data_IF_963004891173
#
_entry.id   IF_963004891173
#
_cell.length_a   1.000
_cell.length_b   1.000
_cell.length_c   1.000
_cell.angle_alpha   90.00
_cell.angle_beta   90.00
_cell.angle_gamma   90.00
#
_symmetry.space_group_name_H-M   'P 1'
#
loop_
_entity.id
_entity.type
_entity.pdbx_description
1 polymer ?
#
# COMPACT_ATOMS: atom_id res chain seq x y z
N UNK A 1 -43.81 31.02 7.88
CA UNK A 1 -42.80 31.18 7.71
C UNK A 1 -41.98 30.28 7.14
N UNK A 2 -40.67 29.79 6.16
CA UNK A 2 -40.14 29.52 5.26
C UNK A 2 -38.77 29.31 6.02
N UNK A 3 -38.59 28.15 6.44
CA UNK A 3 -37.20 28.00 7.03
C UNK A 3 -36.05 28.30 6.02
N UNK A 4 -34.89 29.32 6.44
CA UNK A 4 -33.95 29.87 5.80
C UNK A 4 -33.71 28.16 5.23
N UNK A 5 -33.11 28.49 4.03
CA UNK A 5 -32.45 27.06 2.93
C UNK A 5 -30.89 26.58 4.49
N UNK A 6 -30.87 25.72 4.48
CA UNK A 6 -29.52 25.11 5.43
C UNK A 6 -28.29 25.51 4.45
N UNK A 7 -27.61 26.66 5.55
CA UNK A 7 -26.50 27.17 4.86
C UNK A 7 -25.38 25.47 4.86
N UNK A 8 -25.13 25.12 4.23
CA UNK A 8 -23.99 24.10 3.20
C UNK A 8 -23.06 24.91 3.98
N UNK A 9 -22.22 24.34 4.31
CA UNK A 9 -20.67 24.51 4.61
C UNK A 9 -19.87 23.99 3.19
N UNK A 10 -18.90 24.83 2.81
CA UNK A 10 -18.54 24.83 1.51
C UNK A 10 -17.23 23.67 2.03
N UNK A 11 -16.92 23.18 1.18
CA UNK A 11 -15.83 22.44 0.71
C UNK A 11 -14.45 22.35 0.95
N UNK A 12 -14.42 23.98 1.01
CA UNK A 12 -13.21 24.08 1.31
C UNK A 12 -12.88 24.31 2.85
N UNK A 13 -13.66 25.05 3.45
CA UNK A 13 -13.71 24.92 4.64
C UNK A 13 -13.57 23.36 5.88
N UNK A 14 -14.40 22.35 4.76
CA UNK A 14 -13.92 20.71 4.98
C UNK A 14 -12.81 20.33 5.61
N UNK A 15 -12.54 20.53 3.96
CA UNK A 15 -10.62 20.48 3.68
C UNK A 15 -9.39 20.98 4.08
N UNK A 16 -9.44 22.21 4.82
CA UNK A 16 -8.91 22.92 5.62
C UNK A 16 -8.63 22.27 6.85
N UNK A 17 -10.21 21.78 7.48
CA UNK A 17 -10.60 21.32 9.21
C UNK A 17 -10.18 20.08 9.13
N UNK A 18 -9.80 18.74 7.53
CA UNK A 18 -9.48 17.60 7.97
C UNK A 18 -8.18 17.51 7.68
N UNK A 19 -7.54 18.84 6.88
CA UNK A 19 -6.33 19.18 7.18
C UNK A 19 -5.32 19.07 8.46
N UNK A 20 -5.95 19.94 9.06
CA UNK A 20 -5.66 20.82 10.49
C UNK A 20 -5.84 19.40 11.41
N UNK A 21 -6.86 18.56 11.34
CA UNK A 21 -7.39 18.30 12.74
C UNK A 21 -6.59 16.67 12.66
N UNK A 22 -6.06 16.71 11.61
CA UNK A 22 -5.60 15.21 10.88
C UNK A 22 -6.91 14.14 11.23
N UNK A 23 -6.41 12.38 10.24
CA UNK A 23 -7.49 11.58 10.33
C UNK A 23 -7.01 10.47 10.69
N UNK A 24 -7.31 10.31 12.00
CA UNK A 24 -6.35 8.70 12.76
C UNK A 24 -7.29 7.53 11.79
N UNK A 25 -8.31 7.47 11.62
CA UNK A 25 -8.99 6.55 11.23
C UNK A 25 -9.60 6.80 9.73
N UNK A 26 -8.67 6.59 8.57
CA UNK A 26 -9.31 6.41 7.40
C UNK A 26 -10.12 5.85 6.43
N UNK A 27 -10.22 4.81 7.38
CA UNK A 27 -11.52 3.95 6.72
C UNK A 27 -13.30 4.66 7.43
N UNK A 28 -13.08 5.09 8.50
CA UNK A 28 -14.03 5.88 8.77
C UNK A 28 -14.56 7.08 8.11
N UNK A 29 -13.39 7.80 8.07
CA UNK A 29 -13.57 8.79 7.11
C UNK A 29 -14.06 8.64 5.86
N UNK A 30 -13.26 7.67 5.22
CA UNK A 30 -13.65 7.46 3.65
C UNK A 30 -15.14 6.59 3.69
N UNK A 31 -15.50 5.56 4.55
CA UNK A 31 -16.54 4.57 4.41
C UNK A 31 -17.92 5.95 5.18
N UNK A 32 -17.85 6.17 6.20
CA UNK A 32 -18.88 7.23 7.04
C UNK A 32 -18.99 8.35 7.17
N UNK A 33 -17.77 9.03 7.16
CA UNK A 33 -17.95 10.91 6.75
C UNK A 33 -18.21 11.17 5.31
N UNK A 34 -17.42 10.43 4.14
CA UNK A 34 -17.96 10.39 2.71
C UNK A 34 -18.97 10.88 1.68
N UNK A 35 -19.65 10.12 2.43
CA UNK A 35 -21.47 9.96 2.01
C UNK A 35 -21.82 11.09 2.78
N UNK A 36 -22.14 11.63 3.71
CA UNK A 36 -22.49 12.56 4.79
C UNK A 36 -23.28 13.92 3.18
N UNK A 37 -21.88 14.07 2.62
CA UNK A 37 -23.39 15.55 2.23
C UNK A 37 -22.10 15.70 0.57
N UNK A 38 -22.32 15.80 -0.56
CA UNK A 38 -21.36 16.40 -1.44
C UNK A 38 -20.00 17.23 -1.18
N UNK A 39 -20.49 18.45 -0.12
CA UNK A 39 -19.17 19.30 0.23
C UNK A 39 -18.39 18.32 0.78
N UNK A 40 -18.90 17.57 1.98
CA UNK A 40 -17.96 16.79 2.12
C UNK A 40 -17.05 15.37 1.83
N UNK A 41 -18.27 14.97 0.77
CA UNK A 41 -17.33 13.73 -0.30
C UNK A 41 -16.19 14.73 -0.78
N UNK A 42 -16.50 15.90 -0.99
CA UNK A 42 -15.52 16.45 -1.99
C UNK A 42 -14.56 16.75 -1.05
N UNK A 43 -14.26 17.25 -0.31
CA UNK A 43 -12.84 17.54 0.82
C UNK A 43 -12.25 16.18 1.65
N UNK A 44 -13.32 15.34 1.59
CA UNK A 44 -12.65 13.69 2.31
C UNK A 44 -11.68 13.86 0.14
N UNK A 45 -12.10 13.49 -0.36
CA UNK A 45 -11.72 13.13 -1.32
C UNK A 45 -10.33 13.98 -2.23
N UNK A 46 -10.56 15.24 -1.69
CA UNK A 46 -9.05 15.81 -2.04
C UNK A 46 -8.25 16.01 -0.76
N UNK A 47 -8.61 15.88 0.36
CA UNK A 47 -7.59 15.35 1.62
C UNK A 47 -6.85 13.99 0.63
N UNK A 48 -7.93 12.54 0.57
CA UNK A 48 -7.31 11.30 0.17
C UNK A 48 -6.37 11.24 -1.20
N UNK A 49 -6.72 12.21 -1.89
CA UNK A 49 -5.64 12.74 -2.92
C UNK A 49 -4.28 13.70 -2.61
N UNK A 50 -4.36 14.04 -2.11
CA UNK A 50 -2.93 15.13 -1.29
C UNK A 50 -2.71 14.45 -0.39
N UNK A 51 -2.43 13.90 0.77
CA UNK A 51 -2.59 12.70 1.96
C UNK A 51 -1.77 11.54 1.92
N UNK A 52 -2.78 10.95 0.89
CA UNK A 52 -3.41 9.72 1.05
C UNK A 52 -2.74 8.83 -0.05
N UNK A 53 -3.43 9.37 -1.44
CA UNK A 53 -2.75 8.61 -2.45
C UNK A 53 -1.63 8.62 -3.08
N UNK A 54 -0.62 10.07 -2.66
CA UNK A 54 0.72 10.28 -2.61
C UNK A 54 1.66 8.66 -1.96
N UNK A 55 0.99 8.79 -1.04
CA UNK A 55 1.44 7.79 0.23
C UNK A 55 0.67 6.64 0.14
N UNK A 56 0.45 5.79 -1.22
CA UNK A 56 -0.01 4.45 -1.82
C UNK A 56 0.82 4.06 -3.14
N UNK A 57 1.42 2.84 -2.66
CA UNK A 57 2.67 1.99 -3.66
C UNK A 57 1.92 0.65 -3.99
N UNK A 58 2.00 0.35 -4.79
CA UNK A 58 1.66 -0.76 -6.02
C UNK A 58 3.24 -1.36 -5.55
N UNK A 59 2.95 -2.73 -5.42
CA UNK A 59 4.15 -3.91 -4.81
C UNK A 59 3.65 -5.45 -5.93
N UNK A 60 4.22 -5.01 -7.45
CA UNK A 60 4.06 -6.28 -7.85
C UNK A 60 5.22 -7.21 -8.15
N UNK A 61 4.95 -8.28 -7.44
CA UNK A 61 5.86 -9.31 -7.65
C UNK A 61 6.19 -10.39 -8.88
N UNK A 62 7.26 -9.98 -9.11
CA UNK A 62 8.07 -10.89 -10.42
C UNK A 62 8.81 -12.03 -9.82
N UNK A 63 8.20 -12.77 -9.97
CA UNK A 63 8.52 -14.24 -9.94
C UNK A 63 10.21 -14.36 -10.19
N UNK A 64 10.18 -14.45 -11.52
CA UNK A 64 11.78 -14.18 -11.96
C UNK A 64 12.98 -13.48 -11.36
N UNK A 65 12.70 -12.67 -10.61
CA UNK A 65 13.43 -11.60 -9.95
C UNK A 65 13.43 -12.11 -8.70
N UNK A 66 12.29 -12.89 -8.40
CA UNK A 66 12.07 -12.96 -6.56
C UNK A 66 11.99 -11.91 -5.49
N UNK A 67 12.13 -10.88 -6.52
CA UNK A 67 11.49 -9.36 -5.86
C UNK A 67 10.30 -8.41 -6.10
N UNK A 68 9.84 -8.01 -5.32
CA UNK A 68 8.60 -7.15 -5.81
C UNK A 68 9.10 -5.79 -6.37
N UNK A 69 8.40 -5.15 -7.35
CA UNK A 69 8.84 -4.17 -8.13
C UNK A 69 7.92 -2.47 -7.48
N UNK A 70 8.11 -1.97 -7.08
CA UNK A 70 7.62 -0.56 -6.51
C UNK A 70 6.93 0.15 -7.96
N UNK A 71 5.71 0.77 -7.98
CA UNK A 71 5.14 1.98 -8.77
C UNK A 71 4.73 2.57 -7.75
N UNK A 72 4.83 4.03 -7.78
CA UNK A 72 4.57 4.97 -6.94
C UNK A 72 3.38 5.57 -7.36
N UNK A 73 2.58 6.47 -6.93
CA UNK A 73 1.62 7.14 -7.15
C UNK A 73 2.25 8.35 -7.92
N UNK A 74 2.17 8.37 -9.27
CA UNK A 74 2.51 9.97 -10.42
C UNK A 74 1.48 11.16 -10.31
N UNK A 75 -0.02 10.95 -11.10
CA UNK A 75 -1.01 11.76 -11.13
C UNK A 75 -2.07 10.89 -11.27
N UNK A 76 -3.66 11.81 -11.21
CA UNK A 76 -4.66 11.88 -12.05
C UNK A 76 -4.58 11.37 -13.52
N UNK A 77 -5.60 10.67 -13.78
CA UNK A 77 -5.12 11.27 -15.37
C UNK A 77 -6.30 12.32 -15.94
N UNK A 78 -6.02 13.29 -16.24
CA UNK A 78 -6.22 14.48 -16.88
C UNK A 78 -7.67 14.48 -17.90
N UNK A 79 -8.24 13.73 -18.20
CA UNK A 79 -9.31 13.25 -18.71
C UNK A 79 -9.81 12.24 -17.95
N UNK A 80 -10.06 11.63 -17.08
CA UNK A 80 -10.57 11.49 -15.50
C UNK A 80 -9.81 11.29 -14.51
N UNK A 81 -10.33 12.52 -13.62
CA UNK A 81 -9.99 12.08 -11.84
C UNK A 81 -10.15 11.25 -11.60
N UNK A 82 -11.39 10.06 -11.65
CA UNK A 82 -11.40 8.63 -10.94
C UNK A 82 -10.47 7.80 -11.26
N UNK A 83 -9.21 8.25 -12.07
CA UNK A 83 -8.28 6.99 -12.71
C UNK A 83 -6.84 8.13 -11.93
N UNK A 84 -6.45 6.87 -11.05
CA UNK A 84 -4.79 7.10 -10.42
C UNK A 84 -3.65 6.18 -11.54
N UNK A 85 -3.25 7.05 -11.47
CA UNK A 85 -1.50 6.61 -12.71
C UNK A 85 -0.53 6.45 -11.55
N UNK A 86 0.09 5.49 -11.43
CA UNK A 86 1.16 4.71 -10.67
C UNK A 86 2.27 4.46 -12.17
N UNK A 87 3.42 4.59 -11.58
CA UNK A 87 4.30 4.31 -12.26
C UNK A 87 5.92 3.61 -12.17
N UNK A 88 6.49 2.96 -13.05
CA UNK A 88 7.77 2.26 -12.69
C UNK A 88 8.95 2.67 -13.85
N UNK A 89 10.04 3.17 -13.68
CA UNK A 89 11.14 2.86 -14.95
C UNK A 89 11.72 1.59 -14.86
N UNK A 90 11.37 0.84 -13.54
CA UNK A 90 12.30 -0.63 -13.43
C UNK A 90 11.63 -1.76 -13.87
N UNK A 91 12.42 -2.27 -14.81
CA UNK A 91 12.08 -3.77 -15.40
C UNK A 91 10.38 -4.17 -16.38
N UNK A 92 10.62 -2.90 -17.23
CA UNK A 92 9.44 -2.57 -17.74
C UNK A 92 8.58 -3.80 -18.76
N UNK A 93 9.16 -4.59 -19.26
CA UNK A 93 9.10 -5.96 -20.34
C UNK A 93 8.68 -7.46 -18.93
N UNK A 94 9.37 -6.99 -17.78
CA UNK A 94 8.87 -8.28 -16.86
C UNK A 94 7.29 -7.68 -16.52
N UNK A 95 7.14 -6.30 -15.71
CA UNK A 95 6.09 -5.77 -15.18
C UNK A 95 5.06 -5.91 -16.47
N UNK A 96 5.19 -5.88 -17.65
CA UNK A 96 4.17 -6.09 -18.66
C UNK A 96 3.90 -7.56 -18.95
N UNK A 97 4.42 -8.06 -18.55
CA UNK A 97 4.43 -9.76 -18.86
C UNK A 97 3.57 -10.57 -17.71
N UNK A 98 4.06 -9.94 -16.06
CA UNK A 98 3.58 -10.29 -14.97
C UNK A 98 1.91 -9.48 -15.12
N UNK A 99 1.50 -8.44 -16.01
CA UNK A 99 0.01 -7.93 -15.46
C UNK A 99 -0.57 -7.84 -16.83
N UNK A 100 -0.10 -8.78 -17.83
CA UNK A 100 -0.63 -9.13 -19.19
C UNK A 100 -1.75 -9.69 -18.54
N UNK A 101 -1.97 -10.40 -17.81
CA UNK A 101 -3.40 -11.67 -17.58
C UNK A 101 -4.34 -10.38 -16.34
N UNK A 102 -3.88 -9.43 -16.22
CA UNK A 102 -4.00 -8.42 -15.41
C UNK A 102 -3.72 -8.79 -13.93
N UNK A 103 -4.00 -7.74 -12.69
CA UNK A 103 -3.77 -8.04 -11.47
C UNK A 103 -4.18 -9.25 -10.72
N UNK A 104 -3.32 -10.17 -10.18
CA UNK A 104 -3.99 -11.42 -9.67
C UNK A 104 -4.18 -11.22 -8.12
N UNK A 105 -5.02 -12.14 -7.69
CA UNK A 105 -5.00 -11.87 -6.52
C UNK A 105 -3.54 -12.91 -5.95
N UNK A 106 -2.43 -12.11 -4.94
CA UNK A 106 -1.45 -12.45 -5.02
C UNK A 106 0.13 -11.49 -5.33
N UNK A 107 -0.13 -11.75 -6.55
CA UNK A 107 0.88 -10.53 -7.79
C UNK A 107 1.15 -9.37 -7.54
N UNK A 108 -0.05 -8.84 -7.12
CA UNK A 108 -0.21 -7.30 -6.70
C UNK A 108 -0.52 -7.04 -5.38
N UNK A 109 0.15 -6.12 -4.57
CA UNK A 109 -0.32 -5.45 -3.32
C UNK A 109 -0.48 -4.46 -3.39
N UNK A 110 -1.50 -3.96 -2.87
CA UNK A 110 -1.20 -2.41 -2.47
C UNK A 110 -1.09 -1.70 -1.06
N UNK A 111 -0.56 -0.96 -1.48
CA UNK A 111 0.00 -0.46 0.42
C UNK A 111 -0.20 1.12 0.31
N UNK A 112 -1.24 1.22 1.27
CA UNK A 112 -1.79 2.51 1.91
C UNK A 112 -1.06 2.68 3.18
N UNK A 113 -0.11 3.68 3.06
CA UNK A 113 1.09 4.20 3.97
C UNK A 113 0.94 2.89 5.00
N UNK A 114 0.69 2.34 6.01
CA UNK A 114 1.41 1.39 6.92
C UNK A 114 0.52 0.28 6.95
N UNK A 115 -0.72 -0.03 6.02
CA UNK A 115 -1.68 -1.05 5.77
C UNK A 115 -1.35 -1.22 4.68
N UNK A 116 -1.15 -3.04 4.22
CA UNK A 116 -0.47 -3.65 3.20
C UNK A 116 -1.91 -4.81 2.73
N UNK A 117 -3.00 -4.43 1.27
CA UNK A 117 -3.52 -5.54 0.84
C UNK A 117 -3.97 -5.92 -0.19
N UNK A 118 -3.96 -7.21 -0.59
CA UNK A 118 -4.31 -7.65 -2.29
C UNK A 118 -5.52 -7.49 -2.59
N UNK A 119 -6.55 -5.75 -2.23
CA UNK A 119 -7.45 -5.22 -2.71
C UNK A 119 -7.95 -5.66 -4.32
N UNK A 120 -9.15 -5.74 -4.84
CA UNK A 120 -9.36 -5.53 -6.24
C UNK A 120 -8.74 -4.09 -6.56
N UNK A 121 -8.64 -3.50 -7.80
CA UNK A 121 -8.07 -2.93 -8.63
C UNK A 121 -9.17 -2.64 -9.78
N UNK A 122 -10.50 -1.65 -9.73
CA UNK A 122 -11.20 -1.79 -10.45
C UNK A 122 -10.93 -0.95 -11.46
N UNK A 123 -11.41 -1.17 -12.91
CA UNK A 123 -11.23 -0.97 -14.13
C UNK A 123 -9.47 -0.66 -14.47
N UNK A 124 -8.50 -1.93 -13.70
CA UNK A 124 -7.40 -1.60 -14.07
C UNK A 124 -6.69 -1.53 -15.52
N UNK A 125 -5.65 -1.19 -15.97
CA UNK A 125 -5.04 -0.93 -17.10
C UNK A 125 -3.71 -0.44 -17.08
N UNK A 126 -2.95 -1.26 -18.08
CA UNK A 126 -1.25 -0.29 -18.01
C UNK A 126 -1.15 0.03 -19.54
N UNK A 127 0.03 0.35 -19.26
CA UNK A 127 0.58 1.15 -20.47
C UNK A 127 1.91 0.94 -21.08
N UNK A 128 2.42 0.15 -21.92
CA UNK A 128 3.55 -0.42 -21.68
C UNK A 128 3.89 0.43 -23.42
N UNK A 129 5.25 1.06 -22.85
CA UNK A 129 6.21 0.99 -24.49
C UNK A 129 7.56 0.52 -24.43
N UNK A 130 7.95 0.04 -25.52
CA UNK A 130 9.23 -0.37 -25.43
C UNK A 130 10.54 0.85 -25.17
N UNK A 131 10.42 1.85 -25.20
CA UNK A 131 11.62 3.20 -25.59
C UNK A 131 11.44 2.78 -24.24
N UNK A 132 13.02 2.98 -23.58
CA UNK A 132 13.56 2.97 -22.18
C UNK A 132 13.39 3.89 -21.43
N UNK A 133 13.07 5.10 -22.56
CA UNK A 133 12.90 6.66 -21.80
C UNK A 133 11.36 6.97 -21.27
N UNK A 134 10.22 6.05 -21.90
CA UNK A 134 9.15 6.07 -21.23
C UNK A 134 8.94 4.74 -20.33
N UNK A 135 8.09 5.96 -19.03
CA UNK A 135 7.89 4.57 -17.63
C UNK A 135 6.76 3.98 -18.02
N UNK A 136 6.53 2.77 -17.39
CA UNK A 136 5.72 1.66 -17.38
C UNK A 136 4.93 2.35 -16.46
N UNK A 137 3.28 2.16 -16.97
CA UNK A 137 2.37 3.24 -16.42
C UNK A 137 1.29 1.83 -16.00
N UNK A 138 0.85 1.86 -14.72
CA UNK A 138 -0.56 1.63 -14.27
C UNK A 138 -1.61 2.10 -14.23
N UNK A 139 -2.83 2.55 -14.37
CA UNK A 139 -3.93 3.14 -13.76
C UNK A 139 -4.94 1.79 -13.54
N UNK A 140 -6.13 3.02 -12.60
CA UNK A 140 -7.22 2.14 -12.41
C UNK A 140 -8.27 3.27 -11.34
N UNK A 141 -9.62 2.51 -10.88
CA UNK A 141 -10.15 3.65 -10.21
C UNK A 141 -9.78 3.95 -9.10
N UNK A 142 -9.05 4.69 -8.33
CA UNK A 142 -8.87 4.67 -7.09
C UNK A 142 -9.98 4.63 -6.17
N UNK A 143 -10.96 5.62 -6.25
CA UNK A 143 -12.17 5.47 -5.33
C UNK A 143 -12.51 4.11 -4.88
N UNK A 144 -13.11 3.64 -6.26
CA UNK A 144 -13.52 1.74 -6.00
C UNK A 144 -12.33 1.80 -5.68
N UNK A 145 -11.08 1.28 -5.43
CA UNK A 145 -9.78 0.56 -4.84
C UNK A 145 -9.68 0.85 -3.24
N UNK A 146 -10.20 2.48 -2.97
CA UNK A 146 -10.11 2.89 -1.41
C UNK A 146 -11.45 2.21 -0.87
N UNK A 147 -12.08 1.96 -1.85
CA UNK A 147 -13.76 1.33 -1.16
C UNK A 147 -13.54 -0.14 -0.70
N UNK A 148 -13.00 -0.49 -1.62
CA UNK A 148 -13.24 -2.44 -1.58
C UNK A 148 -11.87 -2.62 -0.18
N UNK A 149 -11.02 -1.31 -0.48
CA UNK A 149 -9.37 -1.90 0.93
C UNK A 149 -10.52 -1.67 2.36
N UNK A 150 -10.95 -0.78 2.28
CA UNK A 150 -11.39 0.07 3.35
C UNK A 150 -12.84 -0.81 4.10
N UNK A 151 -13.32 -1.04 3.34
CA UNK A 151 -14.60 -1.86 3.66
C UNK A 151 -14.38 -3.19 4.07
N UNK A 152 -12.98 -4.61 3.56
CA UNK A 152 -12.48 -5.34 3.97
C UNK A 152 -11.99 -5.05 5.09
N UNK A 153 -10.96 -3.66 5.85
CA UNK A 153 -10.82 -3.40 7.34
C UNK A 153 -11.97 -3.22 8.08
N UNK A 154 -12.87 -2.76 7.52
CA UNK A 154 -13.81 -2.58 8.46
C UNK A 154 -14.86 -3.56 8.84
N UNK A 155 -14.66 -4.97 7.66
CA UNK A 155 -15.48 -6.02 8.17
C UNK A 155 -14.83 -7.25 9.28
N UNK A 156 -13.13 -6.84 8.92
CA UNK A 156 -12.40 -7.48 10.12
C UNK A 156 -12.50 -6.88 11.32
N UNK A 157 -12.72 -5.60 11.26
CA UNK A 157 -12.38 -4.64 13.05
C UNK A 157 -13.99 -5.32 13.48
N UNK A 158 -14.83 -5.26 12.79
CA UNK A 158 -16.70 -5.80 13.12
C UNK A 158 -16.53 -7.15 13.55
N UNK A 159 -15.67 -8.24 12.99
CA UNK A 159 -15.80 -9.39 13.60
C UNK A 159 -14.70 -9.85 15.25
N UNK A 160 -13.73 -9.02 15.06
CA UNK A 160 -12.65 -8.58 16.08
C UNK A 160 -14.01 -8.34 17.14
N UNK A 161 -14.47 -7.15 17.19
CA UNK A 161 -15.50 -6.48 18.31
C UNK A 161 -16.70 -7.87 18.34
N UNK A 162 -17.26 -8.40 17.38
CA UNK A 162 -17.95 -9.62 18.07
C UNK A 162 -17.31 -10.81 18.82
N UNK A 163 -16.33 -10.84 18.20
CA UNK A 163 -15.38 -12.25 19.09
C UNK A 163 -15.25 -11.57 20.46
N UNK A 164 -14.49 -10.35 20.52
CA UNK A 164 -14.35 -9.79 21.59
C UNK A 164 -15.54 -9.70 22.51
N UNK A 165 -16.33 -9.22 22.25
CA UNK A 165 -17.83 -9.37 22.59
C UNK A 165 -18.29 -10.72 23.31
N UNK A 166 -17.98 -11.24 22.67
CA UNK A 166 -18.71 -13.07 22.71
C UNK A 166 -17.72 -13.72 24.32
N UNK A 167 -16.33 -13.31 23.73
CA UNK A 167 -15.21 -14.04 24.93
C UNK A 167 -15.02 -13.38 25.93
N UNK A 168 -15.40 -12.13 26.39
CA UNK A 168 -15.86 -11.43 27.32
C UNK A 168 -17.20 -11.58 27.84
N UNK A 169 -17.95 -11.97 27.01
CA UNK A 169 -19.27 -12.45 27.76
C UNK A 169 -19.21 -13.85 28.44
N UNK A 170 -18.29 -14.79 27.43
CA UNK A 170 -18.30 -16.20 28.25
C UNK A 170 -17.37 -16.29 29.52
N UNK A 171 -16.14 -15.41 29.66
CA UNK A 171 -15.62 -15.17 30.45
C UNK A 171 -16.50 -14.48 31.81
N UNK A 172 -17.05 -13.48 32.06
CA UNK A 172 -18.05 -13.00 32.82
C UNK A 172 -18.90 -14.62 33.50
N UNK A 173 -19.21 -15.05 32.69
CA UNK A 173 -20.11 -16.25 32.87
C UNK A 173 -19.50 -17.60 33.67
N UNK A 174 -18.17 -17.41 33.50
CA UNK A 174 -17.26 -18.34 34.07
C UNK A 174 -16.65 -17.96 35.33
N UNK A 175 -15.66 -17.05 35.63
CA UNK A 175 -15.08 -15.98 36.26
C UNK A 175 -15.50 -14.66 37.31
N UNK A 176 -15.83 -15.41 38.71
CA UNK A 176 -16.33 -13.93 39.81
C UNK A 176 -15.21 -13.33 39.89
N UNK A 177 -13.83 -13.70 39.87
CA UNK A 177 -12.66 -13.09 39.88
C UNK A 177 -11.82 -12.22 38.97
N UNK A 178 -12.15 -10.95 39.07
CA UNK A 178 -10.91 -9.86 38.23
C UNK A 178 -11.12 -10.24 36.75
N UNK A 179 -11.06 -9.20 36.13
CA UNK A 179 -10.65 -8.82 34.19
C UNK A 179 -9.24 -9.48 33.91
N UNK A 180 -9.44 -10.43 33.18
CA UNK A 180 -8.62 -11.47 32.45
C UNK A 180 -8.98 -10.99 31.04
N UNK A 181 -7.27 -10.72 30.66
CA UNK A 181 -6.85 -10.27 29.29
C UNK A 181 -7.27 -11.15 28.34
N UNK A 182 -8.53 -11.04 27.02
CA UNK A 182 -9.07 -11.66 26.11
C UNK A 182 -8.07 -11.37 25.13
N UNK A 183 -7.44 -12.47 24.77
CA UNK A 183 -6.89 -12.12 22.74
C UNK A 183 -7.67 -12.59 21.76
N UNK A 184 -7.93 -11.66 20.79
CA UNK A 184 -8.26 -12.04 19.27
C UNK A 184 -7.57 -12.11 18.38
N UNK A 185 -7.20 -13.35 17.77
CA UNK A 185 -6.30 -13.76 17.06
C UNK A 185 -6.81 -12.95 15.29
N UNK A 186 -6.80 -11.61 15.48
CA UNK A 186 -7.09 -10.59 14.23
C UNK A 186 -6.32 -11.23 12.86
N UNK A 187 -5.08 -11.64 12.92
CA UNK A 187 -4.62 -12.51 11.45
C UNK A 187 -5.82 -13.38 11.25
N UNK A 188 -5.98 -14.38 12.42
CA UNK A 188 -7.31 -15.43 11.46
C UNK A 188 -8.80 -14.74 11.06
N UNK A 189 -9.39 -13.96 11.68
CA UNK A 189 -10.03 -13.37 11.26
C UNK A 189 -9.98 -12.25 10.07
N UNK A 190 -8.91 -11.77 9.69
CA UNK A 190 -8.26 -10.95 8.62
C UNK A 190 -8.21 -11.88 7.43
N UNK A 191 -7.80 -13.16 7.57
CA UNK A 191 -7.70 -14.43 6.78
C UNK A 191 -8.94 -15.04 6.24
N UNK A 192 -9.67 -15.11 7.28
CA UNK A 192 -11.35 -15.27 7.07
C UNK A 192 -12.23 -14.66 6.21
N UNK A 193 -11.73 -13.63 6.32
CA UNK A 193 -12.64 -12.43 5.45
C UNK A 193 -12.11 -12.14 4.20
N UNK A 194 -10.58 -12.20 4.29
CA UNK A 194 -10.11 -11.60 2.77
C UNK A 194 -10.57 -13.22 1.85
N UNK A 195 -10.38 -14.74 2.01
CA UNK A 195 -11.13 -15.71 1.73
C UNK A 195 -12.24 -15.73 0.93
N UNK A 196 -13.21 -15.01 1.82
CA UNK A 196 -14.77 -14.62 2.00
C UNK A 196 -14.94 -13.90 0.57
N UNK A 197 -13.76 -12.89 0.35
CA UNK A 197 -13.99 -11.89 -0.66
C UNK A 197 -13.40 -12.57 -1.82
N UNK A 198 -12.64 -13.47 -1.91
CA UNK A 198 -11.83 -14.16 -3.16
C UNK A 198 -13.26 -14.94 -3.36
N UNK A 199 -13.83 -15.46 -2.72
CA UNK A 199 -14.59 -16.70 -3.00
C UNK A 199 -15.65 -15.70 -3.67
N UNK A 200 -16.09 -15.20 -3.00
CA UNK A 200 -17.18 -14.22 -3.65
C UNK A 200 -16.71 -13.18 -5.56
N UNK A 201 -15.44 -13.13 -5.65
CA UNK A 201 -14.97 -13.01 -7.06
C UNK A 201 -14.91 -14.08 -7.69
N UNK A 202 -14.20 -14.68 -7.07
CA UNK A 202 -14.30 -15.91 -7.68
C UNK A 202 -16.02 -16.51 -8.71
N UNK A 203 -16.42 -16.52 -7.46
CA UNK A 203 -18.33 -16.93 -8.40
C UNK A 203 -18.83 -16.35 -9.21
N UNK A 204 -18.43 -14.77 -8.89
CA UNK A 204 -18.78 -13.68 -10.17
C UNK A 204 -18.21 -14.02 -11.06
N UNK A 205 -16.61 -14.59 -11.11
CA UNK A 205 -16.20 -15.12 -12.51
C UNK A 205 -16.29 -16.41 -12.89
N UNK A 206 -16.78 -17.34 -12.41
CA UNK A 206 -17.17 -18.44 -12.79
C UNK A 206 -18.48 -18.60 -13.00
N UNK A 207 -19.62 -17.61 -12.79
CA UNK A 207 -20.67 -17.32 -13.30
C UNK A 207 -20.60 -17.24 -14.46
N UNK A 208 -20.00 -16.74 -15.28
CA UNK A 208 -19.47 -16.02 -16.33
C UNK A 208 -18.63 -16.77 -16.86
N UNK A 209 -17.45 -17.41 -16.48
CA UNK A 209 -16.56 -18.65 -17.29
C UNK A 209 -16.46 -19.87 -17.06
N UNK A 210 -17.02 -20.26 -16.39
CA UNK A 210 -17.36 -21.83 -15.73
C UNK A 210 -16.12 -22.59 -15.91
N UNK A 211 -14.97 -22.12 -15.03
CA UNK A 211 -13.65 -22.97 -14.60
C UNK A 211 -12.80 -22.62 -13.37
N UNK A 212 -12.68 -23.14 -12.71
CA UNK A 212 -11.98 -23.82 -11.54
C UNK A 212 -10.63 -22.79 -11.11
N UNK A 213 -10.68 -21.54 -10.07
CA UNK A 213 -9.53 -20.98 -9.84
C UNK A 213 -9.17 -21.12 -8.60
N UNK A 214 -9.68 -22.25 -7.32
CA UNK A 214 -9.20 -22.41 -6.18
C UNK A 214 -8.15 -22.15 -5.72
N UNK A 215 -7.07 -23.02 -6.33
CA UNK A 215 -5.37 -22.95 -5.65
C UNK A 215 -5.11 -22.04 -5.55
N UNK A 216 -5.06 -21.02 -6.48
CA UNK A 216 -4.36 -19.68 -6.18
C UNK A 216 -4.43 -19.05 -4.68
N UNK A 217 -5.87 -19.16 -4.24
CA UNK A 217 -6.22 -18.36 -2.89
C UNK A 217 -5.26 -18.82 -1.84
N UNK A 218 -4.79 -20.35 -1.72
CA UNK A 218 -3.90 -19.79 -0.23
C UNK A 218 -2.65 -19.60 -0.32
N UNK A 219 -2.29 -19.97 -1.62
CA UNK A 219 -0.79 -19.52 -1.79
C UNK A 219 -0.39 -17.78 -1.53
N UNK A 220 -1.61 -17.16 -2.02
CA UNK A 220 -1.43 -15.33 -1.64
C UNK A 220 -1.55 -15.11 -0.53
N UNK A 221 -1.70 -15.92 0.71
CA UNK A 221 -1.79 -15.49 2.37
C UNK A 221 -0.33 -15.07 2.93
N UNK A 222 0.58 -16.14 2.02
CA UNK A 222 1.95 -16.21 3.16
C UNK A 222 2.72 -15.09 2.12
N UNK A 223 2.61 -14.76 1.13
CA UNK A 223 2.54 -13.29 0.67
C UNK A 223 2.20 -12.02 0.67
N UNK A 224 1.19 -12.11 1.05
CA UNK A 224 0.46 -11.07 1.77
C UNK A 224 1.23 -10.75 2.74
N UNK A 225 1.31 -11.49 4.10
CA UNK A 225 1.58 -11.45 5.54
C UNK A 225 3.00 -11.36 5.21
N UNK A 226 3.59 -11.37 4.44
CA UNK A 226 5.61 -11.27 4.57
C UNK A 226 5.29 -9.88 3.90
N UNK A 227 4.44 -9.63 3.40
CA UNK A 227 4.39 -8.17 2.97
C UNK A 227 3.63 -7.57 3.65
N UNK A 228 2.96 -7.27 4.41
CA UNK A 228 2.43 -6.58 5.55
C UNK A 228 3.77 -6.30 6.63
N UNK A 229 4.68 -6.77 7.10
CA UNK A 229 5.62 -6.80 7.73
C UNK A 229 6.56 -5.52 7.36
N UNK A 230 6.74 -5.18 5.99
CA UNK A 230 7.49 -4.35 5.19
C UNK A 230 6.52 -2.92 5.32
N UNK A 231 5.45 -3.36 5.12
CA UNK A 231 4.35 -1.50 5.47
C UNK A 231 4.88 -1.39 6.62
N UNK A 232 4.70 -1.62 7.84
CA UNK A 232 5.33 -1.35 9.06
C UNK A 232 5.91 -0.32 9.03
N UNK A 233 7.42 -0.32 8.38
CA UNK A 233 8.68 0.40 8.65
C UNK A 233 8.27 1.36 8.39
N UNK A 234 7.53 2.48 7.61
CA UNK A 234 7.50 3.90 7.53
C UNK A 234 7.18 4.57 8.95
N UNK A 235 8.30 5.08 10.01
CA UNK A 235 7.74 5.94 10.93
C UNK A 235 6.29 6.33 10.82
N UNK A 236 5.72 6.18 12.35
CA UNK A 236 3.66 6.76 13.00
C UNK A 236 4.11 7.89 12.43
N UNK A 237 5.00 8.68 12.48
CA UNK A 237 4.85 10.39 12.73
C UNK A 237 5.61 11.15 11.16
N UNK A 238 5.68 10.11 10.40
CA UNK A 238 5.85 10.89 9.23
C UNK A 238 5.53 11.83 8.53
N UNK A 239 3.91 12.38 9.34
CA UNK A 239 3.08 13.08 9.14
C UNK A 239 2.83 14.21 9.95
N UNK A 240 4.34 14.84 10.52
CA UNK A 240 4.50 15.60 11.46
C UNK A 240 6.18 16.59 11.43
N UNK A 241 6.75 16.38 10.16
CA UNK A 241 7.41 17.67 9.72
C UNK A 241 7.19 18.01 8.34
N UNK A 242 6.46 19.02 8.71
CA UNK A 242 6.22 20.37 8.00
C UNK A 242 7.48 21.50 7.71
N UNK A 243 8.41 20.19 7.34
CA UNK A 243 9.74 21.10 6.96
C UNK A 243 9.83 21.50 5.49
N UNK A 244 9.54 22.99 5.60
CA UNK A 244 9.30 24.16 4.50
C UNK A 244 10.38 23.55 3.43
N UNK A 245 9.98 22.92 2.19
CA UNK A 245 10.94 23.81 1.04
C UNK A 245 11.06 24.65 0.92
N UNK A 246 12.41 25.50 1.29
CA UNK A 246 12.93 26.26 1.16
C UNK A 246 13.71 26.08 -0.08
N UNK A 247 13.51 26.10 -0.97
CA UNK A 247 14.42 26.87 -1.82
C UNK A 247 15.28 27.72 -2.29
N UNK A 248 16.58 27.47 -1.98
CA UNK A 248 18.07 28.37 -1.98
C UNK A 248 18.91 27.62 -3.11
N UNK A 249 18.22 28.41 -4.07
CA UNK A 249 19.55 28.14 -5.54
C UNK A 249 20.83 29.33 -5.24
N UNK A 250 22.08 29.10 -5.83
CA UNK A 250 22.98 29.47 -6.19
C UNK A 250 23.86 29.38 -4.61
N UNK A 251 25.16 29.79 -5.16
CA UNK A 251 26.09 29.58 -6.42
C UNK A 251 27.46 28.98 -5.96
N UNK A 252 28.53 28.59 -6.97
CA UNK A 252 29.95 28.35 -6.82
C UNK A 252 30.98 29.56 -6.00
N UNK A 253 31.41 28.85 -5.18
CA UNK A 253 33.16 29.15 -5.50
C UNK A 253 34.14 28.18 -4.97
N UNK A 254 34.82 27.97 -6.30
CA UNK A 254 35.85 27.42 -6.57
C UNK A 254 37.27 26.84 -5.62
N UNK A 255 37.79 26.04 -6.20
CA UNK A 255 39.06 25.20 -5.97
C UNK A 255 40.01 26.06 -4.78
N UNK A 256 40.72 25.61 -4.15
CA UNK A 256 41.92 25.62 -4.33
C UNK A 256 42.95 24.57 -3.27
N UNK A 257 43.63 23.90 -3.96
CA UNK A 257 44.45 22.52 -3.63
C UNK A 257 46.12 23.47 -2.77
N UNK A 258 46.41 22.72 -1.85
CA UNK A 258 47.89 22.14 -1.66
C UNK A 258 47.97 21.38 -0.93
N UNK A 259 48.53 19.83 -1.25
CA UNK A 259 49.76 19.59 -1.07
C UNK A 259 49.95 18.72 0.30
N UNK A 260 50.11 17.50 0.21
CA UNK A 260 51.67 17.09 0.70
C UNK A 260 51.85 16.58 2.17
N UNK A 261 52.07 15.05 1.89
CA UNK A 261 52.98 14.38 2.07
C UNK A 261 53.40 12.59 1.86
N UNK A 262 54.20 11.93 1.53
CA UNK A 262 54.47 10.78 1.13
C UNK A 262 55.73 10.67 2.51
N UNK A 263 55.27 9.25 2.30
CA UNK A 263 56.32 7.83 2.59
C UNK A 263 55.87 6.74 1.86
N UNK A 264 56.58 5.94 1.00
CA UNK A 264 57.43 5.18 0.33
C UNK A 264 57.95 4.22 1.86
N UNK A 265 58.39 3.06 1.91
CA UNK A 265 57.90 1.49 1.04
C UNK A 265 58.03 0.47 2.50
N UNK A 266 58.06 -0.83 2.28
CA UNK A 266 59.12 -2.09 1.22
C UNK A 266 58.26 -3.07 1.48
N UNK A 267 58.70 -4.17 0.65
CA UNK A 267 58.37 -5.38 0.57
C UNK A 267 58.85 -6.26 1.46
N UNK A 268 57.77 -7.39 1.55
CA UNK A 268 58.67 -8.69 1.52
C UNK A 268 57.75 -9.76 0.67
N UNK A 269 58.76 -10.40 -0.29
CA UNK A 269 57.70 -11.49 -0.96
C UNK A 269 58.29 -12.78 -0.75
N UNK A 270 57.78 -14.57 -0.37
CA UNK A 270 58.20 -15.42 -0.58
C UNK A 270 57.21 -16.62 -0.88
N UNK A 271 56.85 -16.84 -1.88
CA UNK A 271 57.24 -18.19 -2.97
C UNK A 271 57.54 -19.30 -1.86
N UNK A 272 57.18 -20.83 -1.93
CA UNK A 272 56.50 -21.34 -3.44
C UNK A 272 56.20 -22.96 -2.27
N UNK A 273 55.47 -23.85 -3.40
CA UNK A 273 55.46 -25.16 -3.64
C UNK A 273 54.59 -25.15 -2.94
N UNK A 274 53.15 -26.02 -3.19
CA UNK A 274 53.18 -27.86 -3.85
C UNK A 274 53.55 -28.88 -3.42
N UNK A 275 52.50 -29.79 -3.20
CA UNK A 275 53.08 -30.95 -3.37
C UNK A 275 51.58 -31.87 -3.51
N UNK A 276 51.22 -32.40 -4.61
CA UNK A 276 50.46 -33.86 -4.82
C UNK A 276 50.26 -34.62 -3.85
N UNK A 277 49.64 -35.63 -3.43
CA UNK A 277 49.66 -37.30 -3.57
C UNK A 277 48.63 -37.73 -3.49
N UNK A 278 48.07 -38.84 -3.77
CA UNK A 278 47.06 -40.01 -4.10
C UNK A 278 46.81 -40.13 -2.52
N UNK A 279 45.65 -40.72 -2.00
CA UNK A 279 45.53 -42.42 -1.76
C UNK A 279 44.28 -42.62 -1.42
N UNK A 280 43.86 -43.98 -1.93
CA UNK A 280 42.88 -44.75 -2.18
C UNK A 280 41.06 -44.51 -1.46
#
# INVERSE_FOLDING_TARGET
>A
MSSPPPHDIPADIFYEILLQYGVKNLAFLWLNCRPVSHNFKNAVERVFVAKHLRKTWLHVNIRELQRDIELQFYRLDAADPTRAVFESSAYQGLLERALKKGPSLSNVIIQIRHDANDTTLPEFRYHFNPDPAVKFEVSFDWKGMYCHFFREQKEVERRCDIAMARATQALASVITCGPMPVSIDRKKIARHVRLERIKRCMWEVESQEGRGVFWHARSGFGTLERRQHWAMLEGPDSDESDADEDEDEDEDEENEDEDGDESENEDDTSEEASSEEDDE
#
